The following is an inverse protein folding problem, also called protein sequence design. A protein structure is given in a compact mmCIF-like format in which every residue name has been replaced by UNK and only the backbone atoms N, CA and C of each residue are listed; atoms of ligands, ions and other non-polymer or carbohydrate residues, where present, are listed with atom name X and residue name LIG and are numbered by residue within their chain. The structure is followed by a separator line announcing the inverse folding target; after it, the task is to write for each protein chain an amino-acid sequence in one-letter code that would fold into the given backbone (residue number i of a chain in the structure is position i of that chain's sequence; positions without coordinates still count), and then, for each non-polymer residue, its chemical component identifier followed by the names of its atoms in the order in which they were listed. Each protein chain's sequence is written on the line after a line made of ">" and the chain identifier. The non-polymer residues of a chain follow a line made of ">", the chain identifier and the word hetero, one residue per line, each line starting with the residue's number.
data_IF_728417563068
#
_entry.id   IF_728417563068
#
_cell.length_a   1.000
_cell.length_b   1.000
_cell.length_c   1.000
_cell.angle_alpha   90.00
_cell.angle_beta   90.00
_cell.angle_gamma   90.00
#
_symmetry.space_group_name_H-M   'P 1'
#
loop_
_entity.id
_entity.type
_entity.pdbx_description
1 polymer ?
#
# COMPACT_ATOMS: atom_id res chain seq x y z
N UNK A 1 -12.94 17.30 -29.08
CA UNK A 1 -13.18 16.25 -28.91
C UNK A 1 -12.67 15.79 -27.83
N UNK A 2 -13.57 15.99 -26.55
CA UNK A 2 -12.50 16.04 -25.57
C UNK A 2 -12.63 14.74 -24.88
N UNK A 3 -11.53 14.14 -24.81
CA UNK A 3 -11.71 12.05 -23.93
C UNK A 3 -12.07 12.88 -22.70
N UNK A 4 -13.31 12.00 -22.45
CA UNK A 4 -13.79 12.02 -20.75
C UNK A 4 -13.14 10.92 -19.71
N UNK A 5 -12.18 11.18 -19.43
CA UNK A 5 -11.62 10.16 -18.23
C UNK A 5 -12.60 9.47 -17.79
N UNK A 6 -12.69 8.26 -17.67
CA UNK A 6 -13.54 7.63 -16.81
C UNK A 6 -13.06 7.24 -15.53
N UNK A 7 -13.77 7.57 -14.77
CA UNK A 7 -13.45 7.61 -13.47
C UNK A 7 -13.75 6.18 -13.08
N UNK A 8 -11.61 5.88 -12.88
CA UNK A 8 -11.55 4.66 -12.49
C UNK A 8 -12.20 4.38 -11.05
N UNK A 9 -12.80 3.03 -10.91
CA UNK A 9 -13.64 2.30 -9.79
C UNK A 9 -12.45 2.99 -8.55
N UNK A 10 -12.74 3.19 -6.88
CA UNK A 10 -12.11 3.38 -5.84
C UNK A 10 -11.86 2.07 -6.28
N UNK A 11 -9.74 2.59 -6.22
CA UNK A 11 -9.32 1.04 -6.16
C UNK A 11 -9.25 0.95 -4.34
N UNK A 12 -9.14 -0.62 -4.39
CA UNK A 12 -9.01 -1.19 -2.72
C UNK A 12 -7.45 -0.75 -2.47
N UNK A 13 -7.08 -0.44 -3.00
CA UNK A 13 -5.48 0.09 -2.52
C UNK A 13 -5.32 1.23 -1.26
N UNK A 14 -4.58 0.63 -0.36
CA UNK A 14 -5.24 1.96 0.32
C UNK A 14 -3.21 2.86 0.80
N UNK A 15 -2.23 1.68 -0.05
CA UNK A 15 -0.91 2.15 0.11
C UNK A 15 -0.26 1.24 -1.06
N UNK A 16 0.71 1.69 -1.73
CA UNK A 16 1.43 0.69 -2.48
C UNK A 16 3.07 1.21 -2.77
N UNK A 17 4.12 0.85 -2.06
CA UNK A 17 5.43 0.91 -2.30
C UNK A 17 5.56 0.88 -3.95
N UNK A 18 5.71 1.49 -5.00
CA UNK A 18 5.90 1.48 -6.19
C UNK A 18 7.32 1.25 -6.30
N UNK A 19 8.08 2.27 -6.15
CA UNK A 19 9.14 2.30 -5.85
C UNK A 19 10.35 0.91 -5.50
N UNK A 20 9.51 0.47 -4.95
CA UNK A 20 10.31 -1.36 -4.09
C UNK A 20 10.01 -1.96 -5.59
N UNK A 21 9.03 -1.99 -6.52
CA UNK A 21 8.98 -2.41 -7.91
C UNK A 21 9.71 -2.61 -8.87
N UNK A 22 10.69 -1.07 -8.58
CA UNK A 22 11.62 -0.42 -9.63
C UNK A 22 12.98 -0.41 -8.93
N UNK A 23 13.27 -0.22 -7.93
CA UNK A 23 14.46 -0.60 -7.45
C UNK A 23 15.44 -1.74 -6.82
N UNK A 24 13.31 -2.68 -6.75
CA UNK A 24 14.42 -4.40 -6.21
C UNK A 24 13.65 -5.40 -7.20
N UNK A 25 14.14 -6.66 -7.24
CA UNK A 25 13.45 -8.00 -7.61
C UNK A 25 13.00 -8.79 -6.78
N UNK A 26 11.64 -8.78 -6.48
CA UNK A 26 11.05 -9.24 -5.83
C UNK A 26 10.69 -10.76 -6.24
N UNK A 27 11.58 -11.50 -5.13
CA UNK A 27 11.72 -12.84 -4.89
C UNK A 27 10.27 -13.91 -4.83
N UNK A 28 9.76 -13.67 -3.71
CA UNK A 28 8.89 -14.22 -2.84
C UNK A 28 7.91 -13.13 -2.55
N UNK A 29 6.66 -13.25 -2.26
CA UNK A 29 5.46 -12.20 -1.50
C UNK A 29 4.97 -13.08 -0.30
N UNK A 30 4.89 -12.01 0.59
CA UNK A 30 4.70 -12.65 1.51
C UNK A 30 3.10 -11.71 1.96
N UNK A 31 2.40 -12.62 3.12
CA UNK A 31 1.20 -11.62 3.28
C UNK A 31 1.28 -11.50 5.03
N UNK A 32 0.73 -10.22 5.06
CA UNK A 32 0.84 -10.26 6.69
C UNK A 32 -0.40 -8.87 7.09
N UNK A 33 -0.94 -9.44 8.18
CA UNK A 33 -1.41 -8.12 8.57
C UNK A 33 -1.28 -7.47 9.50
N UNK A 34 -1.30 -6.32 9.71
CA UNK A 34 -1.14 -4.92 10.25
C UNK A 34 -2.03 -4.39 11.34
N UNK A 35 -2.33 -4.58 12.61
CA UNK A 35 -3.06 -4.23 13.68
C UNK A 35 -2.98 -2.49 13.45
N UNK A 36 -4.52 -1.87 13.34
CA UNK A 36 -4.38 -0.58 12.88
C UNK A 36 -5.54 -0.30 13.94
N UNK A 37 -5.14 1.24 14.76
CA UNK A 37 -6.36 2.15 15.16
C UNK A 37 -7.22 2.86 14.62
N UNK A 38 -8.01 3.42 15.12
CA UNK A 38 -9.61 4.04 14.71
C UNK A 38 -8.75 5.57 13.55
N UNK A 39 -8.38 5.91 13.96
CA UNK A 39 -7.27 7.34 13.61
C UNK A 39 -6.37 6.85 12.14
N UNK A 40 -5.62 5.59 12.01
CA UNK A 40 -5.11 5.17 10.97
C UNK A 40 -5.50 5.06 9.67
N UNK A 41 -7.20 4.07 10.23
CA UNK A 41 -8.05 3.52 9.51
C UNK A 41 -8.41 4.21 8.60
N UNK A 42 -8.85 6.06 9.51
CA UNK A 42 -9.09 6.99 8.99
C UNK A 42 -8.42 7.76 7.62
N UNK A 43 -7.18 7.36 8.55
CA UNK A 43 -6.13 8.07 7.28
C UNK A 43 -6.04 7.33 6.09
N UNK A 44 -5.80 6.46 6.08
CA UNK A 44 -5.59 5.29 4.99
C UNK A 44 -6.71 5.19 3.84
N UNK A 45 -8.22 5.63 4.43
CA UNK A 45 -9.24 5.89 3.45
C UNK A 45 -9.32 6.97 2.81
N UNK A 46 -8.68 8.13 3.63
CA UNK A 46 -8.34 9.19 3.06
C UNK A 46 -7.18 9.27 1.64
N UNK A 47 -6.54 7.93 1.49
CA UNK A 47 -5.35 8.07 0.87
C UNK A 47 -4.18 8.79 1.62
N UNK A 48 -4.04 9.18 2.82
CA UNK A 48 -2.95 9.79 2.97
C UNK A 48 -2.07 8.57 3.84
N UNK A 49 -1.18 7.66 3.26
CA UNK A 49 -0.78 7.02 3.66
C UNK A 49 0.38 6.96 2.88
N UNK A 50 1.45 6.63 3.19
CA UNK A 50 3.18 6.18 2.36
C UNK A 50 3.81 5.15 2.61
N UNK A 51 4.29 4.29 2.27
CA UNK A 51 5.42 2.97 2.75
C UNK A 51 6.37 2.92 1.88
N UNK A 52 6.99 4.25 0.96
CA UNK A 52 7.95 4.11 0.50
C UNK A 52 9.63 3.58 1.01
N UNK A 53 9.41 4.05 2.66
CA UNK A 53 10.80 3.46 3.15
C UNK A 53 10.67 2.87 4.24
N UNK A 54 9.30 1.87 4.19
CA UNK A 54 9.46 1.20 5.47
C UNK A 54 10.54 -0.02 5.44
N UNK A 55 10.43 -1.07 6.46
CA UNK A 55 10.57 -1.94 6.13
C UNK A 55 9.88 -3.02 7.31
N UNK A 56 10.30 -4.41 6.72
CA UNK A 56 9.71 -5.57 7.30
C UNK A 56 10.85 -6.30 7.89
N UNK A 57 10.26 -6.85 9.34
CA UNK A 57 11.09 -8.00 9.98
C UNK A 57 10.64 -9.22 10.72
N UNK A 58 11.21 -10.22 10.52
CA UNK A 58 10.27 -11.07 11.01
C UNK A 58 10.75 -11.48 12.44
N UNK A 59 9.85 -11.67 13.19
CA UNK A 59 9.62 -12.03 14.46
C UNK A 59 9.16 -12.99 15.09
N UNK A 60 9.80 -13.97 16.11
CA UNK A 60 9.29 -15.25 16.44
C UNK A 60 7.95 -16.36 15.35
N UNK A 61 8.61 -15.83 14.04
CA UNK A 61 7.67 -16.86 12.84
C UNK A 61 6.26 -15.52 12.58
N UNK A 62 6.23 -14.63 13.10
CA UNK A 62 5.58 -13.40 12.63
C UNK A 62 6.22 -12.19 12.08
#
# INVERSE_FOLDING_TARGET
>A
MAHKKKKKAPSNIAAQNRRARHDFAILENFEAGIQLFGSEVKSLRAGRATITESYAIEENGE
#
